data_IF_332633467072
#
_entry.id   IF_332633467072
#
_cell.length_a   1.000
_cell.length_b   1.000
_cell.length_c   1.000
_cell.angle_alpha   90.00
_cell.angle_beta   90.00
_cell.angle_gamma   90.00
#
_symmetry.space_group_name_H-M   'P 1'
#
loop_
_entity.id
_entity.type
_entity.pdbx_description
1 polymer ?
#
# COMPACT_ATOMS: atom_id res chain seq x y z
N UNK A 1 1.29 1.98 38.52
CA UNK A 1 1.85 3.32 38.27
C UNK A 1 3.11 3.11 37.25
N UNK A 2 3.15 3.36 36.26
CA UNK A 2 4.03 3.70 34.89
C UNK A 2 5.17 2.53 34.89
N UNK A 3 5.31 2.23 33.69
CA UNK A 3 6.02 1.36 32.57
C UNK A 3 7.48 1.40 32.84
N UNK A 4 8.00 0.31 31.86
CA UNK A 4 9.38 0.29 31.85
C UNK A 4 10.19 1.08 30.35
N UNK A 5 10.86 1.14 30.96
CA UNK A 5 12.11 1.47 30.31
C UNK A 5 11.71 1.27 29.03
N UNK A 6 12.59 2.44 28.35
CA UNK A 6 13.39 2.75 26.79
C UNK A 6 13.49 1.65 26.04
N UNK A 7 12.98 1.47 24.76
CA UNK A 7 13.50 1.70 23.79
C UNK A 7 13.03 1.95 22.42
N UNK A 8 12.54 3.56 22.41
CA UNK A 8 12.04 4.26 21.11
C UNK A 8 12.75 5.14 20.56
N UNK A 9 14.03 4.35 19.65
CA UNK A 9 14.83 5.35 18.90
C UNK A 9 14.17 5.36 17.52
N UNK A 10 13.22 6.25 17.59
CA UNK A 10 12.75 7.03 16.35
C UNK A 10 13.86 7.61 15.51
N UNK A 11 13.56 6.90 14.53
CA UNK A 11 14.73 7.39 13.13
C UNK A 11 14.38 8.70 13.03
N UNK A 12 15.11 9.23 13.47
CA UNK A 12 15.20 11.15 13.08
C UNK A 12 16.02 10.77 11.68
N UNK A 13 15.23 11.44 10.87
CA UNK A 13 15.66 11.80 9.52
C UNK A 13 16.31 12.81 9.52
N UNK A 14 17.97 12.34 9.47
CA UNK A 14 18.89 12.86 9.85
C UNK A 14 19.01 13.71 7.73
N UNK A 15 18.78 15.48 7.49
CA UNK A 15 19.46 15.71 6.28
C UNK A 15 20.34 15.35 6.38
N UNK A 16 20.15 14.64 4.94
CA UNK A 16 21.80 14.39 4.42
C UNK A 16 22.88 16.07 3.92
N UNK A 17 23.64 15.98 5.03
CA UNK A 17 24.57 16.82 5.35
C UNK A 17 25.62 16.55 3.52
N UNK A 18 25.32 17.40 2.81
CA UNK A 18 26.51 17.51 1.93
C UNK A 18 28.03 18.14 2.22
N UNK A 19 28.42 17.19 2.81
CA UNK A 19 29.95 16.95 2.73
C UNK A 19 30.90 17.50 1.59
N UNK A 20 31.14 18.73 1.51
CA UNK A 20 31.91 19.44 0.44
C UNK A 20 33.61 18.57 0.20
N UNK A 21 33.50 17.59 -1.00
CA UNK A 21 34.46 17.02 -1.47
C UNK A 21 35.81 17.82 -2.00
N UNK A 22 36.76 17.94 -1.15
CA UNK A 22 38.16 18.57 -1.33
C UNK A 22 38.36 18.77 -2.97
N UNK A 23 39.07 20.07 -2.85
CA UNK A 23 39.84 19.88 -4.26
C UNK A 23 40.60 19.62 -5.11
N UNK A 24 40.22 18.80 -5.61
CA UNK A 24 40.98 18.41 -6.57
C UNK A 24 40.94 19.06 -7.84
N UNK A 25 42.06 19.62 -8.41
CA UNK A 25 42.40 20.49 -9.74
C UNK A 25 41.90 19.34 -10.77
N UNK A 26 40.89 18.49 -11.13
CA UNK A 26 40.42 17.80 -12.06
C UNK A 26 40.01 19.04 -13.44
N UNK A 27 40.54 18.41 -14.40
CA UNK A 27 40.30 19.24 -15.66
C UNK A 27 38.88 18.45 -15.86
N UNK A 28 37.78 19.34 -15.82
CA UNK A 28 36.46 19.03 -16.44
C UNK A 28 36.96 19.21 -17.85
N UNK A 29 36.84 18.08 -18.82
CA UNK A 29 35.98 18.59 -20.46
C UNK A 29 35.28 19.61 -20.23
N UNK A 30 35.35 20.80 -20.66
CA UNK A 30 34.41 21.70 -21.24
C UNK A 30 33.08 20.95 -21.84
N UNK A 31 31.44 21.60 -21.72
CA UNK A 31 30.64 20.62 -21.99
C UNK A 31 30.60 20.41 -23.13
N UNK A 32 30.04 19.63 -24.15
CA UNK A 32 29.54 19.87 -25.03
C UNK A 32 29.12 20.40 -26.40
N UNK A 33 28.18 21.34 -25.64
CA UNK A 33 27.04 22.46 -25.61
C UNK A 33 28.83 23.90 -25.95
N UNK A 34 30.03 24.25 -25.69
CA UNK A 34 30.97 25.06 -25.25
C UNK A 34 31.25 24.39 -26.78
N UNK A 35 32.01 23.19 -26.93
CA UNK A 35 32.98 22.92 -28.18
C UNK A 35 32.38 22.83 -29.15
N UNK A 36 30.47 22.76 -29.71
CA UNK A 36 29.91 22.92 -30.84
C UNK A 36 29.56 24.28 -31.42
N UNK A 37 29.84 25.21 -29.92
CA UNK A 37 29.53 26.60 -30.15
C UNK A 37 30.85 27.97 -30.37
N UNK A 38 31.87 26.86 -30.58
CA UNK A 38 33.15 27.81 -30.71
C UNK A 38 33.84 27.95 -32.37
N UNK A 39 33.82 28.97 -33.15
CA UNK A 39 34.12 28.95 -34.10
C UNK A 39 36.14 29.08 -34.56
N UNK A 40 36.34 28.38 -35.06
CA UNK A 40 37.17 28.21 -35.37
C UNK A 40 37.51 28.94 -36.17
N UNK A 41 38.40 30.38 -36.33
CA UNK A 41 38.77 31.25 -37.10
C UNK A 41 40.06 31.48 -37.10
N UNK A 42 40.59 30.79 -38.27
CA UNK A 42 42.10 31.15 -39.06
C UNK A 42 41.86 31.86 -39.91
N UNK A 43 42.35 32.79 -39.82
CA UNK A 43 43.51 34.11 -40.54
C UNK A 43 43.59 34.17 -42.16
N UNK A 44 43.56 35.53 -42.48
CA UNK A 44 43.95 36.21 -43.72
C UNK A 44 42.86 36.48 -45.22
N UNK A 45 42.88 38.26 -45.33
CA UNK A 45 42.82 38.69 -46.23
C UNK A 45 42.28 38.53 -47.73
N UNK A 46 41.56 39.50 -47.76
CA UNK A 46 41.11 40.03 -49.23
C UNK A 46 40.07 39.46 -50.06
N UNK A 47 38.54 39.97 -49.55
CA UNK A 47 37.16 39.20 -49.47
C UNK A 47 36.72 40.19 -50.58
N UNK A 48 36.44 40.30 -51.87
CA UNK A 48 35.81 41.21 -52.53
C UNK A 48 34.07 41.95 -51.69
N UNK A 49 33.94 43.74 -51.49
CA UNK A 49 32.56 43.39 -51.19
C UNK A 49 31.57 42.81 -51.49
N UNK A 50 30.79 42.60 -52.69
CA UNK A 50 29.87 40.86 -52.87
C UNK A 50 30.02 40.14 -52.26
N UNK A 51 31.23 39.34 -52.37
CA UNK A 51 31.25 37.74 -51.67
C UNK A 51 31.57 38.04 -50.63
N UNK A 52 31.82 39.30 -49.37
CA UNK A 52 31.41 39.47 -48.06
C UNK A 52 29.93 39.31 -47.82
N UNK A 53 29.43 40.18 -48.74
CA UNK A 53 28.03 39.55 -48.31
C UNK A 53 27.41 38.46 -48.55
N UNK A 54 27.61 37.31 -49.76
CA UNK A 54 27.06 36.33 -49.33
C UNK A 54 28.03 35.07 -48.83
N UNK A 55 28.95 35.39 -48.39
CA UNK A 55 29.63 34.59 -47.17
C UNK A 55 28.97 35.10 -45.68
N UNK A 56 28.41 36.64 -45.73
CA UNK A 56 27.81 37.06 -44.06
C UNK A 56 26.60 36.36 -44.14
N UNK A 57 25.49 36.26 -45.51
CA UNK A 57 24.36 35.62 -45.30
C UNK A 57 24.43 34.10 -45.27
N UNK A 58 25.43 33.58 -46.08
CA UNK A 58 25.64 31.74 -45.74
C UNK A 58 26.18 31.94 -44.72
N UNK A 59 27.11 32.84 -43.71
CA UNK A 59 27.28 32.03 -42.22
C UNK A 59 26.32 32.16 -41.36
N UNK A 60 25.01 32.80 -41.89
CA UNK A 60 23.52 33.56 -40.86
C UNK A 60 22.74 32.22 -41.48
N UNK A 61 22.85 31.92 -42.72
CA UNK A 61 22.08 30.31 -42.61
C UNK A 61 22.95 29.16 -42.14
N UNK A 62 23.98 29.00 -42.28
CA UNK A 62 24.47 27.91 -41.68
C UNK A 62 23.95 28.59 -39.96
N UNK A 63 24.02 29.19 -39.54
CA UNK A 63 24.06 29.56 -37.98
C UNK A 63 22.72 29.19 -37.56
N UNK A 64 21.74 29.70 -38.52
CA UNK A 64 20.46 29.14 -38.30
C UNK A 64 20.18 28.26 -38.21
N UNK A 65 20.42 26.62 -39.28
CA UNK A 65 20.70 25.64 -39.93
C UNK A 65 21.05 25.00 -38.04
N UNK A 66 22.24 25.82 -37.73
CA UNK A 66 22.47 24.62 -36.60
C UNK A 66 22.00 25.28 -35.41
N UNK A 67 21.27 26.06 -35.17
CA UNK A 67 19.69 26.40 -34.38
C UNK A 67 19.01 25.02 -34.48
N UNK A 68 18.80 25.68 -35.88
CA UNK A 68 17.69 24.52 -36.03
C UNK A 68 17.54 23.16 -35.76
N UNK A 69 18.97 22.81 -36.41
CA UNK A 69 19.40 21.28 -35.42
C UNK A 69 19.61 20.96 -34.09
N UNK A 70 19.60 21.77 -33.47
CA UNK A 70 20.02 21.74 -31.66
C UNK A 70 18.42 21.62 -31.61
N UNK A 71 17.73 23.10 -31.75
CA UNK A 71 15.83 22.66 -31.70
C UNK A 71 15.34 21.38 -31.63
N UNK A 72 15.73 20.72 -32.92
CA UNK A 72 14.91 19.35 -33.33
C UNK A 72 15.66 18.62 -32.62
N UNK A 73 16.87 18.27 -32.17
CA UNK A 73 17.82 17.34 -31.04
C UNK A 73 17.01 17.42 -29.81
N UNK A 74 16.87 18.50 -29.33
CA UNK A 74 16.24 18.92 -27.77
C UNK A 74 14.96 18.84 -27.86
N UNK A 75 13.85 18.96 -28.90
CA UNK A 75 12.77 18.57 -29.31
C UNK A 75 12.81 16.84 -29.04
N UNK A 76 13.13 16.28 -29.62
CA UNK A 76 13.62 14.64 -29.85
C UNK A 76 13.62 13.79 -28.12
N UNK A 77 14.88 14.75 -27.86
CA UNK A 77 15.38 14.74 -26.39
C UNK A 77 14.08 14.93 -25.11
N UNK A 78 13.60 15.88 -25.24
CA UNK A 78 12.34 15.95 -24.23
C UNK A 78 11.21 15.09 -24.51
N UNK A 79 11.01 14.70 -26.15
CA UNK A 79 10.11 13.56 -26.40
C UNK A 79 10.29 12.31 -25.55
N UNK A 80 11.39 11.84 -25.73
CA UNK A 80 11.93 10.91 -24.59
C UNK A 80 11.42 10.50 -23.43
N UNK A 81 12.15 11.98 -22.89
CA UNK A 81 11.89 11.88 -21.25
C UNK A 81 10.55 12.02 -21.16
N UNK A 82 9.57 12.69 -21.73
CA UNK A 82 7.90 12.63 -22.07
C UNK A 82 8.06 11.53 -21.93
N UNK A 83 8.24 10.42 -22.75
CA UNK A 83 7.63 9.35 -22.67
C UNK A 83 7.76 8.14 -21.60
N UNK A 84 9.17 8.02 -21.40
CA UNK A 84 9.71 7.63 -20.16
C UNK A 84 8.91 8.13 -18.83
N UNK A 85 8.93 9.38 -18.78
CA UNK A 85 7.97 9.71 -17.61
C UNK A 85 6.54 8.84 -17.66
N UNK A 86 6.16 9.20 -18.43
CA UNK A 86 4.27 9.10 -18.64
C UNK A 86 4.51 7.59 -18.97
N UNK A 87 5.44 6.85 -18.96
CA UNK A 87 5.40 4.95 -18.76
C UNK A 87 5.80 4.91 -17.20
N UNK A 88 6.59 6.00 -16.60
CA UNK A 88 6.64 5.65 -15.27
C UNK A 88 4.95 5.86 -14.27
N UNK A 89 4.80 6.69 -14.60
CA UNK A 89 3.34 7.20 -14.31
C UNK A 89 2.14 6.49 -13.85
N UNK A 90 2.51 5.17 -15.56
CA UNK A 90 1.21 4.57 -15.72
C UNK A 90 1.59 3.64 -14.59
N UNK A 91 3.15 2.72 -14.72
CA UNK A 91 3.22 1.80 -13.23
C UNK A 91 3.18 2.00 -12.23
N UNK A 92 3.31 3.54 -11.72
CA UNK A 92 3.18 3.81 -10.41
C UNK A 92 1.70 4.07 -9.97
N UNK A 93 0.90 4.76 -11.16
CA UNK A 93 -0.72 4.10 -10.93
C UNK A 93 -1.33 2.72 -10.95
N UNK A 94 -0.61 1.74 -11.26
CA UNK A 94 -0.76 0.11 -11.47
C UNK A 94 -0.39 -0.48 -10.15
N UNK A 95 0.69 0.34 -10.05
CA UNK A 95 1.07 -0.48 -8.53
C UNK A 95 -0.02 0.11 -7.21
N UNK A 96 -0.21 1.38 -7.36
CA UNK A 96 -1.38 2.16 -6.47
C UNK A 96 -2.49 1.31 -6.38
N UNK A 97 -3.38 0.90 -7.31
CA UNK A 97 -4.57 0.40 -7.33
C UNK A 97 -4.30 -1.28 -7.06
N UNK A 98 -3.16 -1.53 -7.74
CA UNK A 98 -2.81 -3.32 -7.14
C UNK A 98 -2.56 -3.30 -5.37
N UNK A 99 -2.14 -2.06 -4.78
CA UNK A 99 -1.88 -1.76 -3.45
C UNK A 99 -3.50 -1.51 -2.75
N UNK A 100 -3.96 -0.75 -3.52
CA UNK A 100 -5.59 -0.43 -2.77
C UNK A 100 -6.02 -1.85 -2.18
N UNK A 101 -5.59 -3.06 -3.91
CA UNK A 101 -7.36 -3.94 -3.74
C UNK A 101 -6.20 -4.84 -2.88
N UNK A 102 -4.80 -4.99 -2.62
CA UNK A 102 -4.64 -5.90 -1.89
C UNK A 102 -5.12 -5.38 -0.15
N UNK A 103 -5.14 -4.15 0.28
CA UNK A 103 -5.18 -3.51 1.49
C UNK A 103 -6.88 -4.41 1.64
N UNK A 104 -7.74 -3.76 0.35
CA UNK A 104 -9.41 -4.26 0.27
C UNK A 104 -9.64 -5.80 0.68
N UNK A 105 -8.13 -6.44 0.38
CA UNK A 105 -8.20 -7.82 0.27
C UNK A 105 -7.69 -8.39 1.73
N UNK A 106 -7.09 -7.62 2.55
CA UNK A 106 -6.20 -8.22 3.73
C UNK A 106 -7.45 -7.92 4.70
N UNK A 107 -8.07 -6.80 4.04
CA UNK A 107 -8.94 -5.90 5.63
C UNK A 107 -10.35 -7.65 5.67
N UNK A 108 -10.37 -7.34 4.39
CA UNK A 108 -11.97 -8.80 4.33
C UNK A 108 -11.42 -10.13 5.07
N UNK A 109 -10.32 -10.09 4.77
CA UNK A 109 -9.74 -11.49 5.22
C UNK A 109 -9.01 -11.58 6.84
N UNK A 110 -9.04 -10.54 7.01
CA UNK A 110 -8.86 -10.11 8.79
C UNK A 110 -11.17 -9.96 9.59
N UNK A 111 -11.40 -9.30 8.56
CA UNK A 111 -13.05 -9.33 8.87
C UNK A 111 -13.52 -10.81 9.73
N UNK A 112 -13.00 -12.12 8.38
CA UNK A 112 -13.34 -13.36 8.26
C UNK A 112 -12.30 -13.82 9.66
N UNK A 113 -11.11 -13.52 9.96
CA UNK A 113 -10.25 -14.36 10.83
C UNK A 113 -11.47 -13.89 11.90
N UNK A 114 -11.48 -12.60 12.33
CA UNK A 114 -12.32 -12.21 13.66
C UNK A 114 -13.42 -12.60 13.65
N UNK A 115 -14.09 -13.43 12.41
CA UNK A 115 -15.54 -13.93 12.77
C UNK A 115 -15.23 -15.22 12.94
N UNK A 116 -13.85 -15.98 12.57
CA UNK A 116 -13.92 -17.40 12.52
C UNK A 116 -13.31 -17.52 14.10
N UNK A 117 -12.60 -16.35 14.65
CA UNK A 117 -12.25 -16.22 16.43
C UNK A 117 -13.33 -16.75 17.03
N UNK A 118 -14.25 -15.57 16.79
CA UNK A 118 -15.06 -15.36 17.60
C UNK A 118 -15.92 -16.82 17.23
N UNK A 119 -16.31 -17.42 16.29
CA UNK A 119 -16.46 -19.09 16.30
C UNK A 119 -16.40 -20.00 16.70
N UNK A 120 -15.21 -19.93 16.96
CA UNK A 120 -14.03 -20.85 17.68
C UNK A 120 -14.17 -20.58 19.55
N UNK A 121 -14.50 -18.93 19.73
CA UNK A 121 -14.69 -18.48 21.22
C UNK A 121 -16.18 -18.99 21.59
N UNK A 122 -17.43 -18.84 20.64
CA UNK A 122 -18.57 -19.48 20.89
C UNK A 122 -18.36 -21.07 20.85
N UNK A 123 -18.04 -21.85 20.33
CA UNK A 123 -17.92 -23.22 20.21
C UNK A 123 -17.35 -23.41 21.80
N UNK A 124 -16.16 -23.21 21.74
CA UNK A 124 -15.44 -23.87 23.33
C UNK A 124 -16.31 -23.05 24.27
N UNK A 125 -17.13 -22.24 24.42
CA UNK A 125 -18.16 -21.58 25.35
C UNK A 125 -19.64 -22.52 25.56
N UNK A 126 -19.77 -23.30 24.48
CA UNK A 126 -21.01 -23.71 24.33
C UNK A 126 -20.67 -25.34 25.28
N UNK A 127 -19.60 -25.84 24.46
CA UNK A 127 -18.85 -27.35 24.62
C UNK A 127 -18.53 -27.43 25.85
N UNK A 128 -18.24 -25.89 26.96
CA UNK A 128 -17.87 -25.90 28.23
C UNK A 128 -19.39 -25.82 28.82
N UNK A 129 -20.12 -25.39 27.93
CA UNK A 129 -21.32 -25.34 28.67
C UNK A 129 -22.19 -26.71 28.80
N UNK A 130 -21.87 -27.48 27.99
CA UNK A 130 -22.34 -28.56 27.92
C UNK A 130 -21.46 -29.94 28.57
N UNK A 131 -20.48 -29.51 28.80
CA UNK A 131 -19.69 -30.61 29.37
C UNK A 131 -19.88 -30.33 31.20
N UNK A 132 -19.76 -29.13 31.64
CA UNK A 132 -20.01 -28.75 33.09
C UNK A 132 -21.51 -29.35 33.61
N UNK A 133 -20.96 -30.28 34.30
CA UNK A 133 -22.22 -30.60 35.29
C UNK A 133 -22.88 -29.54 35.93
N UNK A 134 -23.78 -29.10 36.40
CA UNK A 134 -25.03 -28.48 37.12
C UNK A 134 -23.86 -27.36 38.16
N UNK A 135 -24.15 -26.31 38.24
CA UNK A 135 -22.85 -25.57 39.60
C UNK A 135 -22.58 -24.36 38.66
N UNK A 136 -21.58 -23.76 39.96
CA UNK A 136 -21.47 -21.94 39.77
C UNK A 136 -21.03 -21.73 38.25
N UNK A 137 -19.99 -22.95 37.49
CA UNK A 137 -19.68 -22.46 36.76
C UNK A 137 -20.22 -22.20 35.51
N UNK A 138 -21.39 -23.09 35.67
CA UNK A 138 -22.31 -23.00 34.38
C UNK A 138 -23.48 -22.35 34.50
N UNK A 139 -23.39 -21.43 35.71
CA UNK A 139 -24.71 -20.21 35.71
C UNK A 139 -23.45 -19.00 35.32
N UNK A 140 -22.33 -19.20 35.46
CA UNK A 140 -21.52 -17.80 35.29
C UNK A 140 -20.81 -17.72 33.55
N UNK A 141 -21.13 -19.30 32.42
CA UNK A 141 -21.10 -19.33 31.27
C UNK A 141 -22.87 -18.40 30.60
N UNK A 142 -23.66 -18.34 31.51
CA UNK A 142 -24.98 -18.14 31.05
C UNK A 142 -25.32 -16.36 30.56
N UNK A 143 -24.70 -15.43 30.92
CA UNK A 143 -24.08 -14.36 30.71
C UNK A 143 -23.11 -14.31 28.92
N UNK A 144 -22.45 -14.79 29.42
CA UNK A 144 -21.29 -15.20 27.90
C UNK A 144 -22.02 -15.71 27.10
N UNK A 145 -23.13 -16.66 27.15
CA UNK A 145 -23.77 -17.10 25.57
C UNK A 145 -24.87 -16.13 25.56
N UNK A 146 -25.30 -15.48 25.93
CA UNK A 146 -26.06 -14.59 26.15
C UNK A 146 -25.53 -13.42 24.97
N UNK A 147 -24.18 -12.78 25.24
CA UNK A 147 -23.95 -12.19 24.61
C UNK A 147 -23.03 -12.48 23.22
N UNK A 148 -22.26 -13.83 23.45
CA UNK A 148 -22.04 -14.66 22.18
C UNK A 148 -23.06 -14.67 20.97
N UNK A 149 -24.17 -15.33 21.63
CA UNK A 149 -25.17 -15.88 20.79
C UNK A 149 -26.34 -14.77 20.72
N UNK A 150 -26.23 -13.42 21.31
CA UNK A 150 -27.48 -12.62 21.18
C UNK A 150 -28.82 -13.02 21.44
N UNK A 151 -28.63 -13.92 22.49
CA UNK A 151 -30.20 -14.64 23.35
C UNK A 151 -31.22 -13.36 23.63
N UNK A 152 -32.71 -14.19 23.52
CA UNK A 152 -33.67 -13.54 23.77
C UNK A 152 -33.83 -13.46 25.15
N UNK A 153 -34.65 -12.32 26.03
CA UNK A 153 -34.70 -12.82 27.40
C UNK A 153 -35.69 -14.15 27.75
N UNK A 154 -36.31 -14.69 26.84
CA UNK A 154 -37.12 -15.81 27.33
C UNK A 154 -35.74 -16.94 26.91
N UNK A 155 -34.94 -16.87 26.04
CA UNK A 155 -34.36 -18.54 26.07
C UNK A 155 -32.98 -18.04 27.20
N UNK A 156 -32.40 -17.00 27.60
CA UNK A 156 -31.70 -16.46 28.82
C UNK A 156 -32.38 -17.11 29.96
N UNK A 157 -33.46 -17.20 29.90
CA UNK A 157 -34.20 -17.84 31.65
C UNK A 157 -34.40 -19.43 31.46
N UNK A 158 -33.82 -19.76 30.16
CA UNK A 158 -34.16 -21.31 29.97
C UNK A 158 -32.63 -21.50 30.29
N UNK A 159 -31.72 -21.20 29.92
CA UNK A 159 -30.10 -21.93 30.11
C UNK A 159 -29.66 -21.59 31.87
N UNK A 160 -30.80 -20.46 32.38
CA UNK A 160 -30.64 -20.20 33.68
C UNK A 160 -31.17 -21.49 34.04
N UNK A 161 -32.41 -21.78 34.12
CA UNK A 161 -33.25 -22.84 34.33
C UNK A 161 -32.36 -24.46 34.32
N UNK A 162 -31.82 -24.54 33.13
CA UNK A 162 -30.86 -25.59 33.16
C UNK A 162 -29.44 -25.50 33.87
N UNK A 163 -29.01 -24.08 34.24
CA UNK A 163 -27.51 -24.00 34.88
C UNK A 163 -28.04 -24.32 36.95
N UNK A 164 -29.17 -23.52 36.71
CA UNK A 164 -29.06 -23.98 38.52
C UNK A 164 -30.09 -25.25 38.73
N UNK A 165 -30.23 -26.35 38.23
CA UNK A 165 -30.48 -27.75 38.17
C UNK A 165 -31.53 -28.02 38.71
N UNK A 166 -32.70 -28.23 37.37
CA UNK A 166 -34.10 -29.02 37.92
C UNK A 166 -33.73 -29.95 37.79
N UNK A 167 -33.45 -30.82 39.55
CA UNK A 167 -33.52 -32.18 39.27
C UNK A 167 -35.27 -32.67 39.49
N UNK A 168 -35.60 -32.90 38.14
CA UNK A 168 -37.04 -33.35 37.47
C UNK A 168 -36.35 -34.64 37.02
N UNK A 169 -36.64 -35.39 37.73
CA UNK A 169 -37.26 -36.98 37.12
C UNK A 169 -38.33 -37.01 36.04
N UNK A 170 -37.64 -37.48 35.36
CA UNK A 170 -38.33 -38.00 34.01
C UNK A 170 -39.62 -36.75 32.86
N UNK A 171 -38.82 -36.45 32.03
CA UNK A 171 -39.89 -34.88 31.51
C UNK A 171 -39.30 -35.18 29.76
N UNK A 172 -39.67 -36.22 28.86
CA UNK A 172 -39.81 -36.02 27.72
C UNK A 172 -38.46 -36.03 26.83
N UNK A 173 -37.87 -37.22 26.35
CA UNK A 173 -37.02 -36.76 24.73
C UNK A 173 -37.41 -36.22 23.69
N UNK A 174 -37.36 -34.56 24.04
CA UNK A 174 -37.59 -33.63 23.24
C UNK A 174 -35.59 -33.78 22.68
N UNK A 175 -35.74 -34.72 22.25
CA UNK A 175 -34.03 -34.88 21.75
C UNK A 175 -33.90 -34.45 20.33
N UNK A 176 -32.70 -33.91 20.26
CA UNK A 176 -32.14 -33.12 18.52
C UNK A 176 -32.90 -34.29 17.59
N UNK A 177 -33.52 -35.37 17.93
CA UNK A 177 -34.39 -35.56 16.00
C UNK A 177 -35.56 -34.69 15.48
N UNK A 178 -36.25 -34.34 16.52
CA UNK A 178 -37.39 -33.13 16.16
C UNK A 178 -36.46 -32.49 15.02
N UNK A 179 -35.66 -31.39 15.12
CA UNK A 179 -34.40 -30.84 14.52
C UNK A 179 -34.15 -31.69 13.53
N UNK A 180 -33.44 -32.80 13.24
CA UNK A 180 -32.88 -33.43 12.45
C UNK A 180 -33.48 -33.61 11.26
N UNK A 181 -35.08 -33.60 11.05
CA UNK A 181 -35.89 -34.00 9.66
C UNK A 181 -36.25 -32.79 9.11
N UNK A 182 -35.93 -31.64 9.58
CA UNK A 182 -35.74 -30.19 9.13
C UNK A 182 -34.90 -30.06 8.28
N UNK A 183 -33.99 -30.58 8.33
CA UNK A 183 -32.20 -30.44 8.29
C UNK A 183 -32.27 -31.97 6.85
N UNK A 184 -33.00 -32.88 7.00
CA UNK A 184 -32.77 -33.39 5.69
C UNK A 184 -33.53 -33.33 4.59
N UNK A 185 -34.76 -32.22 4.77
CA UNK A 185 -35.10 -31.99 3.70
C UNK A 185 -34.74 -30.84 2.48
N UNK A 186 -33.74 -31.12 1.86
CA UNK A 186 -32.96 -30.23 0.97
C UNK A 186 -32.28 -31.09 -0.20
#
# INVERSE_FOLDING_TARGET
MHEISTLDKGSEWVEPVHRSPGKQRGYSPPPLEQLINSPLTSQDDNVSIASINTDATGKEMARLEAKLSAGEMRIQQLTTLLHESEAENAKLTQLSDALKEEIRRSVRNEVREKHMENTEYMKNVILKFLLLKNGEERKHLVPVLKTVLQLSPSETSQLELLAFGDEGEGGSQAGWGSYLHLWSSR
#
